data_IF_462074199741
#
_entry.id   IF_462074199741
#
_cell.length_a   1.000
_cell.length_b   1.000
_cell.length_c   1.000
_cell.angle_alpha   90.00
_cell.angle_beta   90.00
_cell.angle_gamma   90.00
#
_symmetry.space_group_name_H-M   'P 1'
#
loop_
_entity.id
_entity.type
_entity.pdbx_description
1 polymer ?
#
# COMPACT_ATOMS: atom_id res chain seq x y z
N UNK A 1 47.67 -15.79 30.01
CA UNK A 1 46.16 -15.81 29.80
C UNK A 1 45.27 -14.42 29.32
N UNK A 2 45.67 -13.81 30.55
CA UNK A 2 44.97 -12.30 30.11
C UNK A 2 45.09 -11.77 28.77
N UNK A 3 46.27 -11.55 28.55
CA UNK A 3 46.54 -11.07 27.27
C UNK A 3 45.70 -11.48 25.74
N UNK A 4 45.87 -12.94 25.93
CA UNK A 4 45.02 -13.72 24.75
C UNK A 4 43.86 -13.46 24.63
N UNK A 5 42.74 -13.10 26.15
CA UNK A 5 41.95 -12.68 25.79
C UNK A 5 41.08 -11.89 25.51
N UNK A 6 42.11 -10.43 25.48
CA UNK A 6 42.29 -8.99 25.19
C UNK A 6 42.09 -8.94 23.87
N UNK A 7 43.32 -9.65 23.09
CA UNK A 7 43.56 -9.86 21.55
C UNK A 7 41.98 -10.22 20.76
N UNK A 8 41.49 -11.26 21.58
CA UNK A 8 40.31 -11.95 21.09
C UNK A 8 39.32 -10.84 21.27
N UNK A 9 38.77 -10.42 22.35
CA UNK A 9 37.80 -9.20 22.75
C UNK A 9 37.57 -7.71 21.76
N UNK A 10 38.82 -7.50 21.61
CA UNK A 10 39.18 -6.01 20.94
C UNK A 10 38.17 -6.26 19.51
N UNK A 11 38.52 -7.41 18.70
CA UNK A 11 38.03 -7.52 16.83
C UNK A 11 36.19 -8.02 17.66
N UNK A 12 36.02 -8.82 18.52
CA UNK A 12 34.15 -8.99 18.46
C UNK A 12 33.48 -7.49 18.94
N UNK A 13 34.25 -6.54 20.01
CA UNK A 13 33.58 -5.83 20.26
C UNK A 13 33.69 -4.28 19.23
N UNK A 14 34.65 -4.37 18.15
CA UNK A 14 34.51 -3.56 17.14
C UNK A 14 33.63 -4.50 15.87
N UNK A 15 33.63 -5.16 16.11
CA UNK A 15 32.21 -6.02 15.10
C UNK A 15 30.94 -5.54 15.77
N UNK A 16 30.94 -5.76 16.91
CA UNK A 16 29.44 -5.64 17.79
C UNK A 16 29.17 -4.13 17.34
N UNK A 17 30.16 -3.28 17.61
CA UNK A 17 30.07 -1.65 17.11
C UNK A 17 29.43 -1.38 16.21
N UNK A 18 30.00 -2.30 15.04
CA UNK A 18 30.07 -1.36 13.38
C UNK A 18 28.38 -2.36 12.83
N UNK A 19 28.06 -3.12 13.37
CA UNK A 19 26.65 -3.66 13.46
C UNK A 19 25.50 -3.11 14.42
N UNK A 20 25.65 -2.32 15.85
CA UNK A 20 25.04 -1.79 16.52
C UNK A 20 24.85 0.03 15.73
N UNK A 21 25.75 0.36 15.20
CA UNK A 21 26.44 1.56 14.29
C UNK A 21 25.08 1.43 13.16
N UNK A 22 24.86 0.18 12.54
CA UNK A 22 24.68 -0.25 10.79
C UNK A 22 23.15 -0.01 11.44
N UNK A 23 22.52 -1.19 12.77
CA UNK A 23 21.16 -0.99 12.84
C UNK A 23 20.73 0.20 13.40
N UNK A 24 21.39 0.97 14.32
CA UNK A 24 21.15 2.55 14.67
C UNK A 24 20.72 3.42 13.52
N UNK A 25 21.69 3.69 12.52
CA UNK A 25 21.19 4.25 11.15
C UNK A 25 20.19 4.03 10.51
N UNK A 26 19.48 2.70 10.20
CA UNK A 26 18.57 2.05 9.70
C UNK A 26 17.29 2.25 11.06
N UNK A 27 17.04 2.48 11.86
CA UNK A 27 16.33 2.97 12.99
C UNK A 27 16.04 4.35 12.49
N UNK A 28 17.30 5.43 12.20
CA UNK A 28 17.12 6.69 12.31
C UNK A 28 16.85 7.10 10.98
N UNK A 29 17.04 5.92 10.03
CA UNK A 29 16.32 6.15 8.53
C UNK A 29 14.79 5.79 8.98
N UNK A 30 14.08 5.00 9.43
CA UNK A 30 12.99 4.43 9.45
C UNK A 30 12.42 5.70 10.63
N UNK A 31 12.64 5.89 11.41
CA UNK A 31 12.37 6.77 12.71
C UNK A 31 12.19 8.48 11.26
N UNK A 32 13.03 8.69 10.40
CA UNK A 32 13.14 10.06 9.81
C UNK A 32 11.46 9.70 8.52
N UNK A 33 11.84 8.69 8.23
CA UNK A 33 10.70 8.31 7.58
C UNK A 33 9.55 7.91 7.76
N UNK A 34 9.07 7.75 9.23
CA UNK A 34 7.93 7.53 9.98
C UNK A 34 7.84 8.85 10.22
N UNK A 35 8.86 10.01 10.84
CA UNK A 35 8.71 11.27 11.04
C UNK A 35 8.11 12.24 10.08
N UNK A 36 8.35 11.77 8.94
CA UNK A 36 8.14 12.61 7.57
C UNK A 36 6.68 12.24 7.28
N UNK A 37 6.35 10.86 7.66
CA UNK A 37 4.73 10.05 7.68
C UNK A 37 3.84 10.77 8.82
N UNK A 38 4.56 10.39 9.57
CA UNK A 38 3.92 11.25 11.00
C UNK A 38 4.10 12.77 11.46
N UNK A 39 4.17 13.80 10.42
CA UNK A 39 4.02 14.85 10.52
C UNK A 39 2.28 14.48 9.80
N UNK A 40 1.26 15.31 10.62
CA UNK A 40 0.37 15.62 9.73
C UNK A 40 0.42 16.88 8.79
N UNK A 41 0.95 16.19 7.97
CA UNK A 41 0.71 16.93 6.25
C UNK A 41 -0.51 16.65 6.10
N UNK A 42 -1.23 17.32 6.56
CA UNK A 42 -3.06 17.46 5.92
C UNK A 42 -2.95 17.34 4.76
N UNK A 43 -3.40 16.39 4.29
CA UNK A 43 -3.32 16.35 2.58
C UNK A 43 -4.50 16.89 1.76
N UNK A 44 -4.94 17.62 2.49
CA UNK A 44 -6.39 18.42 2.48
C UNK A 44 -6.27 19.33 1.71
N UNK A 45 -4.78 19.89 1.44
CA UNK A 45 -4.65 20.89 0.20
C UNK A 45 -3.91 20.54 -0.88
N UNK A 46 -3.58 19.20 -0.98
CA UNK A 46 -2.47 18.55 -1.95
C UNK A 46 -3.26 17.92 -3.40
N UNK A 47 -3.05 18.02 -4.24
CA UNK A 47 -3.94 18.26 -5.24
C UNK A 47 -3.77 16.23 -5.71
N UNK A 48 -5.16 16.12 -6.27
CA UNK A 48 -5.27 14.31 -6.18
C UNK A 48 -4.03 13.80 -7.38
N UNK A 49 -4.46 14.88 -8.66
CA UNK A 49 -2.76 14.40 -9.04
C UNK A 49 -1.54 13.63 -8.61
N UNK A 50 -1.23 14.81 -7.85
CA UNK A 50 0.35 14.69 -7.26
C UNK A 50 0.39 13.76 -6.37
N UNK A 51 -0.97 13.45 -5.35
CA UNK A 51 -1.10 12.23 -4.95
C UNK A 51 -1.17 11.05 -5.36
N UNK A 52 -1.74 10.76 -6.72
CA UNK A 52 -1.75 9.70 -8.00
C UNK A 52 0.26 9.41 -8.16
N UNK A 53 0.26 10.62 -8.70
CA UNK A 53 1.83 9.81 -8.78
C UNK A 53 2.63 9.66 -8.32
N UNK A 54 2.59 9.86 -6.59
CA UNK A 54 3.58 9.38 -5.71
C UNK A 54 3.24 8.28 -5.63
N UNK A 55 1.33 8.07 -5.20
CA UNK A 55 1.62 6.36 -5.18
C UNK A 55 2.01 5.49 -6.36
N UNK A 56 1.42 6.10 -7.99
CA UNK A 56 2.19 5.49 -9.05
C UNK A 56 3.81 5.02 -8.45
N UNK A 57 4.30 5.62 -8.41
CA UNK A 57 5.94 6.05 -7.86
C UNK A 57 6.03 4.76 -6.33
N UNK A 58 5.05 4.57 -5.76
CA UNK A 58 5.08 3.41 -4.91
C UNK A 58 4.68 2.31 -5.38
N UNK A 59 4.09 1.81 -6.53
CA UNK A 59 3.86 1.10 -7.00
C UNK A 59 4.74 0.95 -7.34
N UNK A 60 5.34 1.07 -8.66
CA UNK A 60 6.15 0.74 -9.53
C UNK A 60 7.92 0.25 -8.43
N UNK A 61 8.04 0.87 -7.01
CA UNK A 61 8.56 0.40 -6.19
C UNK A 61 8.51 -0.83 -5.57
N UNK A 62 7.06 -1.26 -5.73
CA UNK A 62 6.26 -2.46 -4.62
C UNK A 62 6.48 -1.91 -3.12
N UNK A 63 6.37 -0.73 -2.71
CA UNK A 63 6.02 -0.25 -1.76
C UNK A 63 4.53 -0.55 -1.46
N UNK A 64 3.82 -1.56 -1.11
CA UNK A 64 2.41 -1.72 -1.38
C UNK A 64 1.84 -1.09 -0.37
N UNK A 65 2.38 -1.28 1.24
CA UNK A 65 2.22 -0.52 2.52
C UNK A 65 2.51 0.77 2.69
N UNK A 66 3.07 1.42 2.11
CA UNK A 66 3.13 3.03 2.05
C UNK A 66 2.57 3.65 0.82
N UNK A 67 2.20 3.02 0.04
CA UNK A 67 1.19 2.95 -1.11
C UNK A 67 -0.23 3.53 -0.23
N UNK A 68 -0.58 2.14 0.65
CA UNK A 68 -1.82 1.82 1.16
C UNK A 68 -2.10 3.51 2.33
N UNK A 69 -0.69 3.75 2.72
CA UNK A 69 -1.20 4.23 4.09
C UNK A 69 -1.45 5.59 3.59
N UNK A 70 -0.50 6.16 2.24
CA UNK A 70 -0.70 7.71 1.80
C UNK A 70 -2.17 7.59 1.48
N UNK A 71 -2.64 6.55 0.70
CA UNK A 71 -3.72 6.39 -0.45
C UNK A 71 -4.97 6.80 0.59
N UNK A 72 -5.10 6.05 2.11
CA UNK A 72 -6.61 5.77 3.16
C UNK A 72 -6.03 7.15 3.68
N UNK A 73 -4.66 7.71 4.36
CA UNK A 73 -4.89 9.49 4.74
C UNK A 73 -5.40 9.76 4.14
N UNK A 74 -4.88 10.03 2.66
CA UNK A 74 -5.75 11.09 1.35
C UNK A 74 -7.49 10.82 1.31
N UNK A 75 -7.83 9.75 1.37
CA UNK A 75 -9.08 9.56 1.63
C UNK A 75 -9.95 10.08 2.92
N UNK A 76 -8.95 10.02 4.02
CA UNK A 76 -9.87 10.31 5.19
C UNK A 76 -9.95 11.91 5.29
N UNK A 77 -8.80 12.66 4.73
CA UNK A 77 -8.43 13.80 5.20
C UNK A 77 -9.25 14.74 3.99
N UNK A 78 -9.28 13.94 2.29
CA UNK A 78 -10.39 14.76 1.44
C UNK A 78 -11.89 15.00 1.51
N UNK A 79 -12.57 16.31 1.82
CA UNK A 79 -13.53 16.01 2.05
C UNK A 79 -14.82 15.80 1.13
N UNK A 80 -13.85 16.50 -0.40
CA UNK A 80 -15.32 16.55 -1.28
C UNK A 80 -14.59 16.43 -2.88
N UNK A 81 -13.55 14.92 -2.73
CA UNK A 81 -12.96 15.32 -4.32
C UNK A 81 -14.02 14.07 -5.35
N UNK A 82 -14.76 14.43 -6.09
CA UNK A 82 -15.35 13.87 -7.04
C UNK A 82 -14.91 12.84 -8.37
N UNK A 83 -13.57 12.42 -8.38
CA UNK A 83 -12.95 11.72 -8.43
C UNK A 83 -11.71 10.57 -7.59
N UNK A 84 -12.68 10.27 -6.62
CA UNK A 84 -11.66 9.21 -5.40
C UNK A 84 -11.98 8.17 -6.13
N UNK A 85 -12.09 7.39 -7.65
CA UNK A 85 -12.01 6.25 -7.74
C UNK A 85 -10.90 5.63 -7.96
N UNK A 86 -9.85 6.75 -8.95
CA UNK A 86 -8.59 6.39 -8.93
C UNK A 86 -7.90 5.92 -7.82
N UNK A 87 -8.35 6.49 -6.57
CA UNK A 87 -7.50 6.33 -5.51
C UNK A 87 -7.82 4.73 -4.77
N UNK A 88 -9.37 4.36 -4.52
CA UNK A 88 -9.86 3.51 -4.64
C UNK A 88 -8.98 2.38 -5.30
N UNK A 89 -9.48 2.27 -6.75
CA UNK A 89 -8.59 1.73 -7.58
C UNK A 89 -6.97 1.32 -7.61
N UNK A 90 -6.21 2.10 -6.95
CA UNK A 90 -4.74 2.34 -6.81
C UNK A 90 -4.81 1.43 -5.03
N UNK A 91 -5.64 2.09 -3.99
CA UNK A 91 -5.60 0.83 -3.06
C UNK A 91 -6.07 -0.69 -3.44
N UNK A 92 -7.16 -0.59 -4.16
CA UNK A 92 -7.12 -2.25 -4.05
C UNK A 92 -6.27 -2.96 -4.78
N UNK A 93 -5.66 -2.37 -6.08
CA UNK A 93 -4.36 -2.92 -6.84
C UNK A 93 -3.80 -3.62 -6.11
N UNK A 94 -3.12 -2.47 -4.36
CA UNK A 94 -1.90 -3.14 -3.86
C UNK A 94 -2.42 -4.03 -2.70
N UNK A 95 -3.84 -4.26 -2.65
CA UNK A 95 -4.34 -4.97 -1.56
C UNK A 95 -4.01 -6.42 -2.64
N UNK A 96 -4.77 -6.60 -4.12
CA UNK A 96 -4.36 -7.24 -4.63
C UNK A 96 -3.21 -8.33 -5.33
N UNK A 97 -2.42 -6.91 -5.25
CA UNK A 97 -0.89 -7.74 -5.41
C UNK A 97 -0.23 -8.55 -4.39
N UNK A 98 -1.20 -8.26 -3.74
CA UNK A 98 -0.24 -9.02 -1.74
C UNK A 98 -1.84 -9.96 -1.43
N UNK A 99 -2.52 -10.17 -2.70
CA UNK A 99 -3.18 -11.36 -2.16
C UNK A 99 -4.50 -11.33 -1.83
N UNK A 100 -4.31 -10.28 -1.09
CA UNK A 100 -5.45 -9.90 0.12
C UNK A 100 -6.52 -9.65 -0.44
N UNK A 101 -7.25 -10.72 -1.11
CA UNK A 101 -8.85 -10.71 -2.07
C UNK A 101 -9.67 -9.73 -1.15
N UNK A 102 -10.10 -10.09 -0.02
CA UNK A 102 -11.28 -9.20 0.87
C UNK A 102 -10.87 -8.11 0.77
N UNK A 103 -10.18 -7.60 0.81
CA UNK A 103 -9.90 -6.14 1.22
C UNK A 103 -9.69 -5.05 -0.21
N UNK A 104 -9.03 -6.04 -1.16
CA UNK A 104 -8.98 -5.66 -2.28
C UNK A 104 -10.42 -5.80 -3.02
N UNK A 105 -11.26 -6.29 -2.60
CA UNK A 105 -12.73 -6.53 -3.50
C UNK A 105 -13.62 -5.14 -2.31
N UNK A 106 -13.56 -5.37 -1.34
CA UNK A 106 -13.66 -3.96 -0.41
C UNK A 106 -13.98 -2.82 -1.04
N UNK A 107 -12.44 -2.12 -1.27
CA UNK A 107 -11.91 -1.21 -2.09
C UNK A 107 -13.07 -1.18 -3.53
N UNK A 108 -12.47 -2.02 -4.61
CA UNK A 108 -13.15 -2.07 -5.65
C UNK A 108 -14.65 -2.35 -5.61
N UNK A 109 -15.46 -2.39 -4.44
CA UNK A 109 -16.75 -1.91 -4.62
C UNK A 109 -17.14 -0.73 -3.91
N UNK A 110 -16.11 0.25 -2.80
CA UNK A 110 -15.89 1.47 -2.50
C UNK A 110 -15.96 2.37 -4.21
N UNK A 111 -14.75 2.29 -4.95
CA UNK A 111 -15.34 2.94 -6.38
C UNK A 111 -16.52 2.52 -7.26
N UNK A 112 -16.51 1.24 -7.22
CA UNK A 112 -18.21 1.43 -8.11
C UNK A 112 -18.77 1.81 -7.17
N UNK A 113 -19.42 2.31 -5.81
CA UNK A 113 -20.11 3.31 -5.73
C UNK A 113 -20.50 4.79 -5.86
N UNK A 114 -19.24 5.35 -6.94
CA UNK A 114 -19.02 6.22 -6.82
C UNK A 114 -19.15 6.29 -8.47
N UNK A 115 -18.47 5.36 -9.45
CA UNK A 115 -18.82 5.50 -10.60
C UNK A 115 -19.01 3.68 -11.17
N UNK A 116 -20.27 3.22 -10.77
CA UNK A 116 -20.89 2.44 -11.29
C UNK A 116 -20.35 1.39 -12.71
N UNK A 117 -19.66 2.17 -13.71
CA UNK A 117 -19.54 1.52 -14.47
C UNK A 117 -18.14 1.96 -15.02
N UNK A 118 -16.94 1.49 -14.26
CA UNK A 118 -16.03 2.20 -14.12
C UNK A 118 -15.26 0.78 -14.69
N UNK A 119 -14.64 0.18 -15.32
CA UNK A 119 -13.83 -1.10 -16.27
C UNK A 119 -13.30 -1.84 -15.58
N UNK A 120 -12.43 -0.77 -14.84
CA UNK A 120 -11.26 -1.10 -14.34
C UNK A 120 -11.70 -2.25 -12.54
N UNK A 121 -12.20 -1.13 -12.20
CA UNK A 121 -12.82 -2.38 -10.49
C UNK A 121 -13.66 -3.29 -11.26
N UNK A 122 -14.77 -2.90 -12.52
CA UNK A 122 -15.11 -4.40 -12.70
C UNK A 122 -14.23 -5.59 -13.14
N UNK A 123 -13.44 -5.50 -14.02
CA UNK A 123 -12.48 -6.07 -14.71
C UNK A 123 -11.43 -7.07 -13.24
N UNK A 124 -11.24 -5.97 -12.38
CA UNK A 124 -10.68 -6.80 -11.21
C UNK A 124 -11.52 -7.62 -9.95
N UNK A 125 -13.11 -7.11 -9.76
CA UNK A 125 -13.67 -7.96 -9.03
C UNK A 125 -13.66 -9.24 -9.82
N UNK A 126 -13.77 -9.48 -11.30
CA UNK A 126 -13.86 -10.52 -11.95
C UNK A 126 -12.82 -11.58 -11.71
N UNK A 127 -11.75 -10.63 -11.99
CA UNK A 127 -10.54 -11.47 -11.57
C UNK A 127 -10.24 -11.95 -9.64
N UNK A 128 -10.96 -11.44 -8.75
CA UNK A 128 -10.86 -11.52 -7.40
C UNK A 128 -11.89 -12.87 -7.67
N UNK A 129 -13.12 -12.83 -8.09
CA UNK A 129 -14.17 -14.26 -7.89
C UNK A 129 -13.28 -15.00 -9.01
N UNK A 130 -12.83 -14.79 -10.45
CA UNK A 130 -12.39 -16.22 -10.76
C UNK A 130 -11.09 -16.77 -9.85
N UNK A 131 -10.21 -15.88 -9.59
CA UNK A 131 -9.16 -16.53 -8.85
C UNK A 131 -9.31 -17.15 -7.26
N UNK A 132 -9.41 -18.44 -7.65
CA UNK A 132 -9.80 -19.18 -6.51
C UNK A 132 -9.10 -19.55 -5.17
N UNK A 133 -9.84 -17.61 -4.03
CA UNK A 133 -9.84 -17.41 -2.58
C UNK A 133 -11.21 -17.47 -1.85
N UNK A 134 -12.02 -16.73 -2.97
CA UNK A 134 -13.26 -16.43 -2.34
C UNK A 134 -14.44 -17.62 -3.20
N UNK A 135 -13.89 -17.60 -4.15
CA UNK A 135 -14.59 -18.45 -5.05
C UNK A 135 -16.00 -18.54 -5.00
N UNK A 136 -16.72 -17.38 -5.46
CA UNK A 136 -18.47 -17.00 -5.57
C UNK A 136 -18.74 -17.21 -6.59
N UNK A 137 -19.59 -18.38 -7.17
CA UNK A 137 -19.44 -18.35 -8.59
C UNK A 137 -21.18 -17.96 -9.05
N UNK A 138 -21.72 -17.06 -7.86
CA UNK A 138 -23.37 -16.09 -7.99
C UNK A 138 -22.24 -14.41 -7.97
N UNK A 139 -21.30 -14.57 -7.16
CA UNK A 139 -20.59 -12.58 -7.87
C UNK A 139 -20.42 -12.75 -8.84
N UNK A 140 -19.55 -14.54 -9.61
CA UNK A 140 -19.05 -14.00 -10.89
C UNK A 140 -19.70 -14.15 -12.12
N UNK A 141 -20.99 -14.86 -12.00
CA UNK A 141 -22.08 -14.57 -12.92
C UNK A 141 -22.42 -13.19 -12.80
N UNK A 142 -22.41 -12.58 -11.59
CA UNK A 142 -23.83 -10.99 -11.36
C UNK A 142 -22.55 -10.36 -11.86
N UNK A 143 -21.05 -10.28 -11.90
CA UNK A 143 -19.90 -8.77 -12.46
C UNK A 143 -20.05 -9.67 -14.07
N UNK A 144 -20.37 -10.52 -14.33
CA UNK A 144 -19.87 -10.35 -15.73
C UNK A 144 -21.24 -10.10 -16.48
N UNK A 145 -22.67 -10.27 -15.76
CA UNK A 145 -23.94 -10.01 -16.44
C UNK A 145 -23.58 -8.06 -16.70
N UNK A 146 -22.96 -7.86 -15.42
CA UNK A 146 -23.20 -6.61 -15.30
C UNK A 146 -22.00 -5.68 -16.46
N UNK A 147 -21.32 -6.43 -16.46
CA UNK A 147 -19.71 -5.78 -17.65
C UNK A 147 -20.66 -6.08 -19.08
N UNK A 148 -21.67 -7.07 -19.73
CA UNK A 148 -21.56 -7.10 -20.56
C UNK A 148 -22.72 -6.59 -20.99
N UNK A 149 -23.66 -5.59 -20.06
CA UNK A 149 -24.54 -4.41 -20.30
C UNK A 149 -23.92 -3.10 -20.22
N UNK A 150 -22.47 -3.02 -20.08
CA UNK A 150 -21.95 -1.61 -20.74
C UNK A 150 -21.60 -1.60 -22.20
#
# INVERSE_FOLDING_TARGET
MIIIYLILILPICFFLTQEIKRISKFLLILQKDKYILSKPISLINIDQKKVLNLAQAYINRKQWLNCIILLEKYLHDSTNSIDIIEIYKCIGFCYLSKNFYYLAENYYKQGLEKCPTDSNCLQNLKNIYSKNKLNDPIKLKDINYTISLL
#
